data_IF_649298373941
#
_entry.id   IF_649298373941
#
_cell.length_a   1.000
_cell.length_b   1.000
_cell.length_c   1.000
_cell.angle_alpha   90.00
_cell.angle_beta   90.00
_cell.angle_gamma   90.00
#
_symmetry.space_group_name_H-M   'P 1'
#
loop_
_entity.id
_entity.type
_entity.pdbx_description
1 polymer ?
#
# COMPACT_ATOMS: atom_id res chain seq x y z
N UNK A 1 17.31 -13.07 21.98
CA UNK A 1 16.52 -12.26 20.30
C UNK A 1 14.86 -12.46 20.16
N UNK A 2 14.03 -11.22 20.62
CA UNK A 2 12.70 -11.53 19.55
C UNK A 2 12.28 -11.40 18.60
N UNK A 3 11.80 -12.56 17.80
CA UNK A 3 11.45 -12.76 16.48
C UNK A 3 10.33 -11.53 16.51
N UNK A 4 10.21 -10.24 15.82
CA UNK A 4 9.28 -9.84 15.66
C UNK A 4 8.38 -9.97 14.59
N UNK A 5 7.03 -10.00 14.89
CA UNK A 5 6.25 -10.72 13.88
C UNK A 5 6.35 -9.83 12.44
N UNK A 6 7.35 -10.69 11.48
CA UNK A 6 7.22 -9.82 10.39
C UNK A 6 5.76 -9.91 9.34
N UNK A 7 4.99 -10.83 9.73
CA UNK A 7 3.99 -11.02 8.69
C UNK A 7 2.70 -9.81 9.51
N UNK A 8 2.83 -9.78 10.53
CA UNK A 8 1.80 -8.17 10.87
C UNK A 8 2.62 -6.96 10.47
N UNK A 9 3.76 -6.83 10.55
CA UNK A 9 4.07 -5.62 10.33
C UNK A 9 3.80 -5.62 8.73
N UNK A 10 4.29 -6.26 7.80
CA UNK A 10 4.08 -6.04 6.38
C UNK A 10 2.33 -6.44 6.40
N UNK A 11 1.54 -6.73 7.16
CA UNK A 11 -0.04 -6.63 6.71
C UNK A 11 -0.15 -4.86 7.09
N UNK A 12 0.22 -4.15 8.10
CA UNK A 12 0.11 -2.96 8.79
C UNK A 12 0.72 -2.31 7.94
N UNK A 13 1.79 -2.32 7.30
CA UNK A 13 2.38 -1.26 5.90
C UNK A 13 1.99 -1.16 4.86
N UNK A 14 0.94 -2.50 4.51
CA UNK A 14 0.30 -2.41 3.14
C UNK A 14 -1.01 -1.95 3.52
N UNK A 15 -1.84 -2.25 4.67
CA UNK A 15 -2.76 -1.36 4.96
C UNK A 15 -2.75 -0.04 5.07
N UNK A 16 -1.89 0.52 5.89
CA UNK A 16 -1.82 1.85 5.71
C UNK A 16 -0.96 2.52 4.38
N UNK A 17 -0.22 1.93 3.77
CA UNK A 17 -0.55 2.40 1.98
C UNK A 17 -1.06 2.60 1.15
N UNK A 18 -2.39 1.19 1.27
CA UNK A 18 -3.27 1.65 0.64
C UNK A 18 -4.37 2.37 1.13
N UNK A 19 -4.88 2.95 2.59
CA UNK A 19 -5.05 3.66 2.46
C UNK A 19 -4.72 5.26 2.49
N UNK A 20 -3.42 5.44 2.59
CA UNK A 20 -2.80 6.75 2.12
C UNK A 20 -2.79 6.83 0.63
N UNK A 21 -2.91 5.78 -0.17
CA UNK A 21 -3.19 6.10 -1.54
C UNK A 21 -4.96 6.47 -1.69
N UNK A 22 -5.74 5.67 -0.93
CA UNK A 22 -6.97 6.44 -1.24
C UNK A 22 -7.37 7.32 -0.77
N UNK A 23 -6.22 8.09 0.36
CA UNK A 23 -6.90 9.22 0.85
C UNK A 23 -6.14 10.24 0.03
N UNK A 24 -5.08 10.12 -0.75
CA UNK A 24 -4.23 11.17 -1.69
C UNK A 24 -5.33 11.24 -3.09
N UNK A 25 -5.55 10.43 -3.69
CA UNK A 25 -6.43 9.93 -4.64
C UNK A 25 -7.82 10.58 -4.43
N UNK A 26 -8.41 10.22 -3.06
CA UNK A 26 -9.65 11.37 -2.68
C UNK A 26 -9.38 13.07 -2.82
N UNK A 27 -8.08 13.74 -2.31
CA UNK A 27 -7.84 14.69 -2.06
C UNK A 27 -7.63 15.36 -3.35
N UNK A 28 -7.42 14.39 -3.75
CA UNK A 28 -7.24 15.01 -5.59
C UNK A 28 -8.48 15.15 -6.43
N UNK A 29 -9.77 14.01 -5.70
CA UNK A 29 -10.75 14.43 -6.50
C UNK A 29 -11.49 15.69 -5.98
N UNK A 30 -11.31 15.86 -4.49
CA UNK A 30 -12.31 17.26 -3.56
C UNK A 30 -11.05 18.57 -4.29
N UNK A 31 -10.34 18.28 -4.43
CA UNK A 31 -9.50 19.38 -5.34
C UNK A 31 -9.72 19.67 -7.04
N UNK A 32 -10.01 18.55 -7.64
CA UNK A 32 -10.14 18.98 -8.89
C UNK A 32 -11.83 19.44 -9.30
N UNK A 33 -12.86 18.94 -8.01
CA UNK A 33 -14.09 19.50 -7.55
C UNK A 33 -13.76 20.75 -7.89
N UNK A 34 -13.32 21.34 -6.78
CA UNK A 34 -12.86 23.09 -6.41
C UNK A 34 -12.51 24.05 -7.41
N UNK A 35 -11.81 23.54 -8.08
CA UNK A 35 -11.02 24.00 -8.98
C UNK A 35 -11.91 24.46 -10.21
N UNK A 36 -11.69 25.93 -10.26
CA UNK A 36 -12.40 26.95 -11.36
C UNK A 36 -12.23 25.59 -12.55
N UNK A 37 -13.52 25.66 -13.30
CA UNK A 37 -13.66 25.48 -14.62
C UNK A 37 -13.95 26.28 -15.89
N UNK A 38 -12.45 26.76 -16.59
CA UNK A 38 -12.77 27.63 -17.57
C UNK A 38 -13.18 26.97 -18.84
N UNK A 39 -14.38 27.51 -19.38
CA UNK A 39 -14.69 26.62 -20.58
C UNK A 39 -14.34 27.61 -22.24
N UNK A 40 -14.06 28.77 -21.92
CA UNK A 40 -13.39 29.70 -23.10
C UNK A 40 -11.96 30.29 -22.58
N UNK A 41 -11.22 29.96 -23.16
CA UNK A 41 -9.49 30.17 -22.86
C UNK A 41 -9.32 31.95 -22.68
N UNK A 42 -10.44 32.63 -23.96
CA UNK A 42 -10.36 34.20 -23.48
C UNK A 42 -11.00 34.98 -22.14
N UNK A 43 -11.49 33.70 -21.37
CA UNK A 43 -12.08 34.54 -19.80
C UNK A 43 -10.87 33.87 -18.79
N UNK A 44 -9.84 33.45 -19.72
CA UNK A 44 -8.45 33.39 -18.23
C UNK A 44 -8.12 34.92 -18.48
N UNK A 45 -8.08 35.42 -19.36
CA UNK A 45 -7.27 36.38 -19.62
C UNK A 45 -7.94 37.42 -18.51
N UNK A 46 -9.13 37.44 -18.52
CA UNK A 46 -10.37 38.52 -17.30
C UNK A 46 -9.90 38.16 -15.89
N UNK A 47 -9.83 36.94 -15.58
CA UNK A 47 -9.75 36.47 -14.87
C UNK A 47 -8.01 37.14 -14.07
N UNK A 48 -7.42 36.71 -14.96
CA UNK A 48 -5.66 37.35 -14.39
C UNK A 48 -5.94 38.47 -14.25
N UNK A 49 -6.52 39.21 -14.66
CA UNK A 49 -6.58 41.03 -14.40
C UNK A 49 -7.48 41.36 -13.27
N UNK A 50 -8.21 40.39 -12.31
CA UNK A 50 -9.48 40.90 -11.44
C UNK A 50 -8.60 40.07 -10.30
N UNK A 51 -7.78 39.14 -10.24
CA UNK A 51 -6.98 38.73 -9.25
C UNK A 51 -5.53 38.60 -9.17
N UNK A 52 -4.87 39.38 -8.24
CA UNK A 52 -3.55 39.69 -7.87
C UNK A 52 -2.66 38.59 -7.86
N UNK A 53 -3.02 36.83 -7.54
CA UNK A 53 -2.84 35.58 -6.97
C UNK A 53 -2.65 34.55 -8.29
N UNK A 54 -1.49 33.94 -8.35
CA UNK A 54 -1.44 33.18 -9.22
C UNK A 54 -3.07 32.04 -9.01
N UNK A 55 -3.70 32.11 -9.76
CA UNK A 55 -5.08 31.45 -9.95
C UNK A 55 -5.30 29.99 -10.37
N UNK A 56 -5.53 28.81 -9.70
CA UNK A 56 -5.20 27.58 -10.55
C UNK A 56 -6.48 27.33 -10.98
N UNK A 57 -7.14 26.85 -12.23
CA UNK A 57 -7.38 26.34 -13.17
C UNK A 57 -7.76 25.19 -14.03
N UNK A 58 -8.88 24.59 -14.36
CA UNK A 58 -9.12 23.77 -15.09
C UNK A 58 -9.40 24.21 -16.95
N UNK A 59 -8.68 24.06 -17.61
CA UNK A 59 -9.32 24.45 -19.32
C UNK A 59 -8.66 23.05 -19.82
N UNK A 60 -9.84 23.10 -20.71
CA UNK A 60 -9.37 22.43 -22.04
C UNK A 60 -9.03 22.73 -23.81
N UNK A 61 -8.54 22.03 -24.15
CA UNK A 61 -8.10 22.28 -25.68
C UNK A 61 -7.99 21.68 -26.26
N UNK A 62 -7.22 22.27 -27.58
CA UNK A 62 -6.93 20.88 -28.71
C UNK A 62 -5.23 21.57 -28.69
N UNK A 63 -4.13 20.38 -28.91
CA UNK A 63 -2.45 21.01 -28.69
C UNK A 63 -2.53 21.54 -29.84
N UNK A 64 -1.94 22.61 -29.87
CA UNK A 64 -1.40 23.37 -31.09
C UNK A 64 -0.03 23.58 -31.24
N UNK A 65 0.88 23.67 -32.01
CA UNK A 65 2.09 24.39 -31.75
C UNK A 65 2.78 25.33 -33.63
N UNK A 66 3.57 26.21 -33.45
CA UNK A 66 4.14 26.62 -34.67
C UNK A 66 5.56 25.87 -35.31
N UNK A 67 5.74 25.09 -34.45
CA UNK A 67 7.16 24.27 -34.88
C UNK A 67 6.78 22.43 -34.67
N UNK A 68 5.56 21.97 -35.10
CA UNK A 68 5.40 20.67 -35.13
C UNK A 68 6.39 19.56 -35.27
N UNK A 69 6.92 19.05 -34.26
CA UNK A 69 7.84 17.70 -35.17
C UNK A 69 7.24 16.75 -35.78
N UNK A 70 7.92 16.46 -37.54
CA UNK A 70 7.14 15.34 -38.20
C UNK A 70 7.68 14.15 -37.75
N UNK A 71 6.43 12.90 -37.50
CA UNK A 71 7.51 11.75 -36.86
C UNK A 71 7.78 11.16 -38.14
N UNK A 72 8.99 9.98 -37.82
CA UNK A 72 9.35 9.31 -39.37
C UNK A 72 8.59 8.42 -39.63
N UNK A 73 8.60 7.87 -38.18
CA UNK A 73 7.70 6.27 -38.29
C UNK A 73 6.46 6.33 -38.39
N UNK A 74 5.44 7.04 -37.33
CA UNK A 74 4.41 7.32 -37.45
C UNK A 74 3.67 8.22 -39.23
N UNK A 75 4.27 8.79 -39.33
CA UNK A 75 4.26 9.90 -40.14
C UNK A 75 2.77 11.44 -39.33
N UNK A 76 2.98 10.82 -38.13
CA UNK A 76 2.01 12.30 -37.80
C UNK A 76 3.26 13.59 -37.21
N UNK A 77 1.97 14.54 -37.16
CA UNK A 77 2.78 15.75 -36.96
C UNK A 77 2.84 15.88 -34.95
N UNK A 78 3.60 15.58 -33.84
CA UNK A 78 3.29 15.57 -32.78
C UNK A 78 4.20 16.97 -32.27
N UNK A 79 3.55 17.21 -30.86
CA UNK A 79 4.40 18.16 -29.99
C UNK A 79 5.56 17.31 -29.03
N UNK A 80 5.29 16.45 -28.70
CA UNK A 80 6.10 15.26 -27.73
C UNK A 80 6.28 14.02 -28.64
N UNK A 81 7.34 13.78 -28.57
CA UNK A 81 7.66 12.69 -29.33
C UNK A 81 8.86 11.85 -28.26
N UNK A 82 8.27 10.58 -27.94
CA UNK A 82 9.04 10.01 -27.18
C UNK A 82 9.56 8.73 -28.27
N UNK A 83 10.96 8.37 -28.37
CA UNK A 83 10.90 7.22 -29.29
C UNK A 83 12.16 6.26 -28.50
N UNK A 84 11.56 4.57 -28.44
CA UNK A 84 12.30 3.55 -27.88
C UNK A 84 12.23 2.58 -28.80
N UNK A 85 13.26 1.99 -28.42
CA UNK A 85 13.82 0.61 -29.07
C UNK A 85 14.47 -0.19 -28.20
N UNK A 86 14.20 -1.22 -27.86
CA UNK A 86 13.48 -2.45 -27.43
C UNK A 86 14.60 -3.36 -28.24
N UNK A 87 15.48 -4.09 -27.66
CA UNK A 87 15.97 -5.13 -28.37
C UNK A 87 16.10 -6.32 -27.80
N UNK A 88 14.76 -7.70 -28.08
CA UNK A 88 14.69 -8.68 -28.20
C UNK A 88 15.27 -10.16 -28.31
N UNK A 89 16.08 -10.82 -27.40
CA UNK A 89 16.49 -11.83 -27.53
C UNK A 89 16.68 -12.84 -26.60
N UNK A 90 16.83 -14.18 -26.89
CA UNK A 90 16.81 -15.27 -26.02
C UNK A 90 18.08 -15.83 -25.44
N UNK A 91 18.15 -16.06 -24.13
CA UNK A 91 19.17 -16.52 -23.14
C UNK A 91 18.99 -17.66 -22.47
N UNK A 92 19.79 -18.51 -22.38
CA UNK A 92 20.17 -19.25 -21.34
C UNK A 92 19.48 -19.03 -20.14
N UNK A 93 18.64 -20.13 -19.22
CA UNK A 93 18.97 -19.59 -17.69
C UNK A 93 19.77 -20.56 -17.47
N UNK A 94 20.31 -20.84 -16.00
CA UNK A 94 21.02 -21.18 -14.83
C UNK A 94 20.80 -22.82 -15.48
N UNK A 95 19.15 -23.51 -15.66
CA UNK A 95 18.98 -24.75 -15.78
C UNK A 95 19.33 -25.03 -17.66
N UNK A 96 20.01 -24.13 -18.28
CA UNK A 96 19.79 -24.79 -19.96
C UNK A 96 18.85 -24.37 -20.96
N UNK A 97 18.01 -23.92 -20.27
CA UNK A 97 16.45 -23.69 -21.15
C UNK A 97 16.86 -22.33 -21.74
N UNK A 98 15.77 -21.90 -23.06
CA UNK A 98 16.15 -20.40 -23.62
C UNK A 98 14.44 -19.63 -23.17
N UNK A 99 15.21 -18.18 -22.22
CA UNK A 99 14.35 -17.47 -22.11
C UNK A 99 14.46 -16.58 -22.71
N UNK A 100 13.53 -15.97 -22.88
CA UNK A 100 12.89 -14.42 -23.74
C UNK A 100 13.37 -13.11 -22.79
N UNK A 101 14.05 -12.12 -23.33
CA UNK A 101 14.80 -11.12 -22.33
C UNK A 101 14.63 -9.85 -23.52
N UNK A 102 15.20 -8.71 -22.97
CA UNK A 102 15.05 -7.89 -23.83
C UNK A 102 15.87 -6.45 -23.67
N UNK A 103 16.84 -5.56 -23.89
CA UNK A 103 17.22 -4.45 -23.72
C UNK A 103 17.15 -3.46 -24.12
N UNK A 104 16.84 -2.41 -23.22
CA UNK A 104 17.16 -0.96 -24.02
C UNK A 104 18.13 -0.44 -24.41
N UNK A 105 18.27 -0.58 -25.86
CA UNK A 105 18.88 0.32 -26.98
C UNK A 105 18.84 1.84 -26.51
N UNK A 106 17.74 2.39 -26.96
CA UNK A 106 17.89 4.00 -27.15
C UNK A 106 16.52 4.21 -26.52
N UNK A 107 16.52 5.34 -26.20
CA UNK A 107 15.32 6.10 -25.21
C UNK A 107 15.30 7.44 -25.58
N UNK A 108 14.96 8.22 -27.13
CA UNK A 108 14.82 9.28 -27.44
C UNK A 108 13.98 9.75 -26.77
N UNK A 109 13.57 11.32 -26.52
CA UNK A 109 12.54 11.98 -26.10
C UNK A 109 12.71 13.64 -26.72
N UNK A 110 12.01 14.15 -27.15
CA UNK A 110 11.95 15.54 -28.05
C UNK A 110 10.59 16.26 -27.87
N UNK A 111 10.98 17.49 -27.56
CA UNK A 111 8.91 18.11 -27.21
C UNK A 111 9.84 19.65 -27.97
N UNK A 112 8.95 20.38 -28.53
CA UNK A 112 8.87 21.58 -29.06
C UNK A 112 7.80 22.55 -28.23
N UNK A 113 8.17 23.54 -28.38
CA UNK A 113 6.82 25.06 -27.32
C UNK A 113 5.63 24.36 -28.33
N UNK A 114 4.33 24.46 -27.39
CA UNK A 114 3.71 23.82 -27.75
C UNK A 114 2.44 24.67 -26.84
N UNK A 115 1.37 24.69 -27.31
CA UNK A 115 0.24 25.11 -26.32
C UNK A 115 -1.67 24.90 -26.60
N UNK A 116 -2.37 25.04 -25.67
CA UNK A 116 -3.52 24.66 -25.72
C UNK A 116 -4.32 25.35 -26.16
N UNK A 117 -5.12 25.48 -27.73
CA UNK A 117 -6.10 26.85 -28.82
C UNK A 117 -7.48 25.56 -28.46
N UNK A 118 -8.16 26.68 -27.93
CA UNK A 118 -9.45 27.08 -28.59
C UNK A 118 -10.29 27.83 -29.45
N UNK A 119 -11.23 27.89 -29.89
CA UNK A 119 -11.69 28.76 -31.15
C UNK A 119 -11.23 30.06 -30.59
N UNK A 120 -10.81 30.31 -29.54
CA UNK A 120 -11.22 31.63 -28.84
C UNK A 120 -9.81 32.17 -28.39
N UNK A 121 -8.70 31.64 -28.21
CA UNK A 121 -7.38 32.43 -27.90
C UNK A 121 -6.32 30.77 -27.72
N UNK A 122 -5.55 30.79 -27.15
CA UNK A 122 -4.13 29.98 -27.17
C UNK A 122 -3.26 30.33 -25.85
N UNK A 123 -3.35 28.97 -24.81
CA UNK A 123 -2.56 29.12 -23.84
C UNK A 123 -1.22 28.01 -23.92
N UNK A 124 0.06 28.31 -23.51
CA UNK A 124 0.77 27.77 -23.49
C UNK A 124 1.54 26.77 -21.83
N UNK A 125 1.55 25.81 -22.65
CA UNK A 125 1.55 24.78 -21.47
C UNK A 125 2.93 24.03 -21.24
N UNK A 126 3.50 24.64 -19.88
CA UNK A 126 4.85 24.39 -19.48
C UNK A 126 4.53 23.22 -18.30
N UNK A 127 5.63 22.01 -18.78
CA UNK A 127 6.47 20.74 -17.42
C UNK A 127 5.35 19.53 -17.76
N UNK A 128 4.15 19.77 -18.97
CA UNK A 128 3.33 18.48 -19.16
C UNK A 128 3.69 17.34 -18.79
N UNK A 129 5.23 16.90 -18.83
CA UNK A 129 5.51 15.88 -18.71
C UNK A 129 5.87 15.26 -17.15
N UNK A 130 5.80 16.39 -16.38
CA UNK A 130 5.81 16.28 -15.39
C UNK A 130 4.94 15.88 -14.21
N UNK A 131 3.60 16.16 -15.20
CA UNK A 131 1.92 16.04 -14.93
C UNK A 131 1.44 14.88 -14.45
N UNK A 132 0.51 14.50 -13.37
CA UNK A 132 -0.48 13.37 -13.31
C UNK A 132 -0.86 13.27 -13.96
N UNK A 133 -1.23 11.95 -14.54
CA UNK A 133 -2.36 11.66 -15.61
C UNK A 133 -1.34 12.14 -17.06
N UNK A 134 -0.59 12.67 -17.34
CA UNK A 134 -0.28 12.83 -19.15
C UNK A 134 0.95 11.31 -19.09
N UNK A 135 -0.34 10.25 -20.29
CA UNK A 135 0.59 9.62 -20.87
C UNK A 135 0.56 9.66 -22.52
N UNK A 136 1.60 9.48 -23.05
CA UNK A 136 1.71 9.45 -24.64
C UNK A 136 1.33 8.64 -24.97
N UNK A 137 0.29 8.68 -26.10
CA UNK A 137 -0.63 7.83 -26.61
C UNK A 137 1.05 6.90 -27.93
N UNK A 138 0.83 5.56 -28.21
CA UNK A 138 1.62 4.68 -28.92
C UNK A 138 1.01 5.67 -30.52
N UNK A 139 1.69 5.76 -31.34
CA UNK A 139 2.07 6.45 -32.45
C UNK A 139 2.68 4.98 -33.77
N UNK A 140 3.08 4.59 -33.13
CA UNK A 140 3.63 3.24 -34.12
C UNK A 140 4.67 2.44 -33.27
N UNK A 141 4.32 1.16 -33.71
CA UNK A 141 5.23 0.52 -32.83
C UNK A 141 5.37 -0.92 -34.05
N UNK A 142 6.51 -1.29 -34.27
CA UNK A 142 7.40 -1.72 -35.43
C UNK A 142 8.14 -2.84 -34.45
N UNK A 143 8.08 -4.21 -34.91
CA UNK A 143 9.11 -5.14 -34.77
C UNK A 143 9.67 -5.06 -35.80
N UNK A 144 11.43 -5.13 -35.83
CA UNK A 144 12.59 -5.89 -37.27
C UNK A 144 12.74 -6.59 -36.61
N UNK A 145 12.22 -7.95 -37.21
CA UNK A 145 13.15 -9.22 -36.95
C UNK A 145 14.39 -8.78 -37.86
N UNK A 146 15.18 -9.86 -36.78
CA UNK A 146 16.74 -9.60 -36.79
C UNK A 146 16.38 -10.56 -38.37
N UNK A 147 16.92 -10.44 -39.53
CA UNK A 147 16.50 -11.14 -40.82
C UNK A 147 16.80 -12.65 -41.15
N UNK A 148 16.04 -13.26 -41.21
CA UNK A 148 16.41 -14.33 -41.67
C UNK A 148 17.03 -14.85 -43.48
N UNK A 149 18.57 -13.52 -43.26
CA UNK A 149 18.91 -13.98 -44.53
C UNK A 149 20.04 -15.11 -44.33
N UNK A 150 19.42 -16.08 -45.53
CA UNK A 150 19.66 -17.25 -45.35
C UNK A 150 21.39 -17.35 -45.65
N UNK A 151 22.53 -16.33 -45.35
CA UNK A 151 23.83 -16.30 -45.42
C UNK A 151 24.22 -16.14 -44.63
N UNK A 152 23.63 -15.76 -43.68
CA UNK A 152 24.68 -14.84 -42.28
C UNK A 152 24.00 -15.39 -40.93
N UNK A 153 23.09 -16.67 -40.88
CA UNK A 153 22.40 -17.29 -40.03
C UNK A 153 23.08 -18.07 -38.73
N UNK A 154 24.89 -17.28 -38.64
CA UNK A 154 25.95 -18.21 -37.82
C UNK A 154 26.61 -17.45 -36.84
N UNK A 155 26.35 -15.60 -37.61
CA UNK A 155 26.70 -15.15 -36.19
C UNK A 155 25.99 -14.44 -35.04
N UNK A 156 24.99 -14.64 -35.21
CA UNK A 156 23.97 -14.12 -34.14
C UNK A 156 23.73 -15.20 -33.08
N UNK A 157 24.89 -16.08 -33.17
CA UNK A 157 24.85 -16.96 -32.01
C UNK A 157 26.05 -16.02 -30.75
N UNK A 158 26.20 -14.72 -30.01
CA UNK A 158 27.35 -14.78 -29.65
C UNK A 158 26.79 -14.91 -28.24
N UNK A 159 28.13 -15.82 -27.90
CA UNK A 159 27.84 -16.71 -27.07
C UNK A 159 26.75 -17.00 -25.52
N UNK A 160 25.94 -17.58 -25.93
CA UNK A 160 24.29 -17.83 -25.31
C UNK A 160 23.35 -17.19 -25.40
N UNK A 161 23.80 -15.89 -26.06
CA UNK A 161 22.58 -15.10 -26.70
C UNK A 161 21.93 -15.31 -28.29
N UNK A 162 20.50 -15.12 -28.46
CA UNK A 162 19.77 -15.83 -29.65
C UNK A 162 19.49 -14.66 -30.14
N UNK A 163 19.55 -13.17 -31.07
CA UNK A 163 19.05 -12.39 -31.35
C UNK A 163 17.77 -12.44 -32.05
N UNK A 164 16.48 -11.78 -31.30
CA UNK A 164 15.12 -12.23 -32.15
C UNK A 164 14.59 -11.12 -33.21
N UNK A 165 15.46 -9.54 -32.61
CA UNK A 165 15.08 -8.27 -33.87
C UNK A 165 15.04 -7.18 -32.58
N UNK A 166 14.27 -6.00 -33.36
CA UNK A 166 14.22 -4.52 -32.65
C UNK A 166 13.02 -4.40 -32.36
N UNK A 167 12.76 -3.94 -31.25
CA UNK A 167 10.84 -3.24 -31.17
C UNK A 167 11.23 -1.90 -31.22
N UNK A 168 10.73 -1.34 -32.20
CA UNK A 168 10.66 0.04 -32.08
C UNK A 168 9.49 0.45 -31.47
N UNK A 169 9.23 1.31 -30.59
CA UNK A 169 7.53 2.13 -30.05
C UNK A 169 8.40 3.92 -30.15
N UNK A 170 7.19 4.17 -31.02
CA UNK A 170 7.76 5.48 -31.09
C UNK A 170 6.20 5.99 -30.57
N UNK A 171 5.80 7.00 -29.28
CA UNK A 171 5.23 7.49 -28.47
C UNK A 171 4.87 9.11 -28.82
N UNK A 172 3.54 9.23 -29.32
CA UNK A 172 3.58 11.03 -29.65
C UNK A 172 2.23 12.04 -29.05
N UNK A 173 2.92 13.08 -28.29
CA UNK A 173 0.86 14.07 -28.34
C UNK A 173 0.92 14.57 -29.75
N UNK A 174 0.05 14.09 -30.24
CA UNK A 174 -0.14 14.51 -31.64
C UNK A 174 -1.16 16.36 -31.76
N UNK A 175 -0.47 16.87 -33.09
CA UNK A 175 -1.26 18.28 -32.75
C UNK A 175 -2.73 17.96 -33.06
N UNK A 176 -3.56 18.66 -32.27
CA UNK A 176 -5.17 18.50 -32.73
C UNK A 176 -5.82 17.64 -31.31
N UNK A 177 -5.06 17.41 -30.88
CA UNK A 177 -5.53 16.10 -29.85
C UNK A 177 -6.37 17.07 -28.72
N UNK A 178 -7.61 16.98 -28.07
CA UNK A 178 -8.44 17.29 -27.29
C UNK A 178 -7.51 16.73 -26.26
N UNK A 179 -6.90 17.50 -24.83
CA UNK A 179 -6.63 17.43 -23.65
C UNK A 179 -6.85 18.31 -22.86
N UNK A 180 -6.61 18.51 -21.53
CA UNK A 180 -7.27 18.60 -20.19
C UNK A 180 -5.97 19.19 -19.50
N UNK A 181 -5.84 20.81 -19.08
CA UNK A 181 -4.45 20.72 -18.32
C UNK A 181 -5.01 21.36 -17.03
N UNK A 182 -4.45 21.30 -15.79
CA UNK A 182 -5.18 21.60 -14.65
C UNK A 182 -3.85 22.20 -13.55
N UNK A 183 -3.71 23.55 -13.58
CA UNK A 183 -2.69 23.88 -13.22
C UNK A 183 -2.55 25.61 -13.11
N UNK A 184 -1.45 26.24 -12.25
CA UNK A 184 -1.94 27.38 -12.05
C UNK A 184 -1.21 28.36 -13.39
N UNK A 185 -1.98 29.55 -13.71
CA UNK A 185 -2.25 30.55 -14.52
C UNK A 185 -1.29 31.43 -14.58
N UNK A 186 0.06 31.65 -15.18
CA UNK A 186 0.49 33.15 -15.02
C UNK A 186 0.95 33.77 -16.29
N UNK A 187 1.05 35.27 -16.01
CA UNK A 187 1.52 35.87 -17.30
C UNK A 187 3.08 36.17 -17.79
N UNK A 188 3.56 35.37 -18.79
CA UNK A 188 4.76 35.50 -19.09
C UNK A 188 5.06 37.39 -19.05
N UNK A 189 6.41 37.35 -18.67
CA UNK A 189 6.96 38.82 -19.30
C UNK A 189 6.57 39.69 -20.68
N UNK A 190 6.28 38.73 -21.33
CA UNK A 190 5.71 39.53 -22.81
C UNK A 190 4.21 39.19 -23.01
N UNK A 191 3.39 39.10 -21.62
CA UNK A 191 1.85 38.96 -21.62
C UNK A 191 1.41 37.79 -22.08
N UNK A 192 1.95 37.13 -22.51
CA UNK A 192 0.68 35.68 -22.87
C UNK A 192 0.84 35.24 -22.05
N UNK A 193 -0.37 34.10 -22.14
CA UNK A 193 -0.75 33.43 -20.97
C UNK A 193 -0.35 31.73 -21.05
N UNK A 194 0.56 31.68 -20.21
CA UNK A 194 1.16 29.69 -19.76
C UNK A 194 0.41 29.55 -18.22
N UNK A 195 0.30 28.03 -18.67
CA UNK A 195 0.17 26.90 -17.64
C UNK A 195 0.57 26.43 -16.74
N UNK A 196 0.99 26.48 -15.60
CA UNK A 196 2.57 25.82 -15.30
C UNK A 196 2.39 24.99 -13.91
N UNK A 197 2.87 24.28 -13.53
CA UNK A 197 2.99 23.23 -12.35
C UNK A 197 2.85 24.33 -11.22
N UNK A 198 1.48 24.25 -10.38
CA UNK A 198 1.42 25.13 -9.15
C UNK A 198 2.55 24.96 -7.95
N UNK A 199 2.69 25.63 -7.59
CA UNK A 199 3.90 26.03 -6.42
C UNK A 199 3.13 25.01 -5.01
N UNK A 200 1.90 24.77 -5.14
CA UNK A 200 1.38 23.99 -3.70
C UNK A 200 0.29 23.54 -5.07
N UNK A 201 0.40 22.02 -5.00
CA UNK A 201 -0.65 20.95 -5.13
C UNK A 201 -0.03 20.36 -6.53
N UNK A 202 -1.22 18.96 -6.89
CA UNK A 202 -0.99 18.60 -7.97
C UNK A 202 -1.39 19.81 -9.69
N UNK A 203 -0.50 18.88 -10.39
CA UNK A 203 -0.57 19.79 -11.59
C UNK A 203 -0.77 18.13 -12.53
N UNK A 204 -2.00 18.32 -12.83
CA UNK A 204 -2.88 17.38 -14.22
C UNK A 204 -2.77 17.76 -15.35
N UNK A 205 -2.24 16.97 -16.02
CA UNK A 205 -2.11 17.30 -17.99
C UNK A 205 -2.82 15.69 -18.18
N UNK A 206 -3.89 15.94 -18.74
CA UNK A 206 -4.46 14.37 -19.26
C UNK A 206 -5.41 14.46 -20.73
N UNK A 207 -5.53 13.65 -21.55
CA UNK A 207 -5.89 12.75 -22.58
C UNK A 207 -7.90 13.25 -22.06
N UNK A 208 -7.83 12.80 -21.28
CA UNK A 208 -9.26 12.80 -20.91
C UNK A 208 -10.00 13.99 -20.30
N UNK A 209 -11.23 13.95 -20.48
CA UNK A 209 -11.68 14.84 -20.07
C UNK A 209 -11.69 15.24 -17.83
N UNK A 210 -12.41 16.30 -17.24
CA UNK A 210 -11.89 16.51 -15.86
C UNK A 210 -12.95 15.90 -15.45
N UNK A 211 -14.27 15.42 -15.90
CA UNK A 211 -15.13 14.63 -15.31
C UNK A 211 -15.16 13.29 -15.13
N UNK A 212 -14.53 12.76 -16.06
CA UNK A 212 -13.78 11.45 -16.37
C UNK A 212 -12.32 11.32 -15.50
N UNK A 213 -11.75 12.62 -15.62
CA UNK A 213 -10.49 11.73 -14.48
C UNK A 213 -11.03 11.92 -12.95
N UNK A 214 -12.18 12.85 -12.96
CA UNK A 214 -12.60 13.18 -11.44
C UNK A 214 -13.27 11.62 -10.99
N UNK A 215 -14.31 10.99 -11.95
CA UNK A 215 -15.16 9.79 -11.64
C UNK A 215 -13.68 8.31 -11.61
N UNK A 216 -13.12 8.45 -12.77
CA UNK A 216 -11.68 7.63 -12.39
C UNK A 216 -11.24 7.41 -10.94
N UNK A 217 -10.47 8.66 -10.79
CA UNK A 217 -9.61 8.64 -9.48
C UNK A 217 -11.01 8.46 -8.39
N UNK A 218 -12.33 8.98 -8.44
CA UNK A 218 -13.20 8.44 -7.12
C UNK A 218 -13.40 6.97 -7.18
N UNK A 219 -13.63 6.49 -8.09
CA UNK A 219 -13.72 4.74 -8.45
C UNK A 219 -12.58 3.80 -7.65
N UNK A 220 -11.11 4.57 -8.04
CA UNK A 220 -10.05 4.24 -7.12
C UNK A 220 -9.57 4.25 -5.90
N UNK A 221 -10.24 5.66 -5.35
CA UNK A 221 -9.78 5.77 -4.06
C UNK A 221 -11.15 4.85 -3.09
N UNK A 222 -12.06 5.28 -3.88
CA UNK A 222 -13.35 3.50 -3.49
C UNK A 222 -13.08 2.18 -3.26
N UNK A 223 -12.03 1.49 -4.48
CA UNK A 223 -11.81 0.59 -4.44
C UNK A 223 -10.47 0.56 -3.47
N UNK A 224 -9.68 1.59 -3.03
CA UNK A 224 -8.67 1.25 -1.99
C UNK A 224 -8.71 1.07 -0.67
N UNK A 225 -10.29 2.12 -0.55
CA UNK A 225 -10.79 2.17 0.73
C UNK A 225 -11.38 0.55 1.16
N UNK A 226 -12.11 -0.17 0.01
CA UNK A 226 -12.86 -1.16 -0.08
C UNK A 226 -11.45 -2.20 0.30
N UNK A 227 -10.29 -2.28 0.17
CA UNK A 227 -9.09 -2.87 0.05
C UNK A 227 -8.39 -2.79 1.33
N UNK A 228 -8.16 -1.68 1.84
CA UNK A 228 -7.98 -1.60 2.99
C UNK A 228 -9.15 -2.30 4.16
N UNK A 229 -10.31 -1.61 3.96
CA UNK A 229 -11.30 -2.33 4.76
C UNK A 229 -11.38 -4.53 4.84
N UNK A 230 -11.33 -4.64 3.91
CA UNK A 230 -11.32 -6.01 3.76
C UNK A 230 -9.84 -6.52 4.57
N UNK A 231 -8.93 -5.77 3.88
CA UNK A 231 -7.42 -6.69 4.96
C UNK A 231 -7.23 -6.11 6.09
N UNK A 232 -8.15 -5.11 6.86
CA UNK A 232 -7.83 -5.13 8.22
C UNK A 232 -9.17 -6.05 8.42
N UNK A 233 -10.16 -6.62 7.71
CA UNK A 233 -11.54 -7.41 8.08
C UNK A 233 -10.71 -8.83 8.46
N UNK A 234 -10.43 -9.33 7.04
CA UNK A 234 -9.54 -10.45 7.15
C UNK A 234 -8.21 -10.31 8.53
N UNK A 235 -7.86 -9.84 8.57
CA UNK A 235 -6.73 -9.91 9.56
C UNK A 235 -7.18 -10.02 11.06
N UNK A 236 -8.49 -9.27 11.04
CA UNK A 236 -8.74 -9.56 12.68
C UNK A 236 -9.70 -10.60 12.94
N UNK A 237 -10.00 -11.30 11.77
CA UNK A 237 -10.66 -12.60 11.59
C UNK A 237 -9.31 -13.39 12.04
N UNK A 238 -8.64 -13.78 11.23
CA UNK A 238 -7.28 -14.88 11.12
C UNK A 238 -6.68 -14.73 12.68
N UNK A 239 -6.54 -13.37 12.73
CA UNK A 239 -5.62 -13.20 14.21
C UNK A 239 -6.50 -13.93 15.43
N UNK A 240 -7.97 -13.53 15.38
CA UNK A 240 -8.44 -14.32 16.35
C UNK A 240 -8.50 -15.68 16.27
N UNK A 241 -8.48 -16.46 15.32
CA UNK A 241 -9.31 -17.72 14.65
C UNK A 241 -7.36 -18.38 15.30
N UNK A 242 -6.21 -18.19 14.86
CA UNK A 242 -4.82 -17.95 15.47
C UNK A 242 -4.70 -18.33 16.53
N UNK A 243 -5.49 -17.43 17.62
CA UNK A 243 -5.77 -17.25 18.93
C UNK A 243 -6.11 -17.94 19.71
N UNK A 244 -7.38 -18.16 18.76
CA UNK A 244 -8.77 -19.51 19.68
C UNK A 244 -7.98 -21.00 19.31
N UNK A 245 -7.35 -21.25 18.24
CA UNK A 245 -6.44 -22.58 17.84
C UNK A 245 -5.36 -23.03 19.12
N UNK A 246 -4.72 -21.75 18.98
CA UNK A 246 -3.22 -21.84 19.88
C UNK A 246 -3.42 -21.53 21.41
N UNK A 247 -4.70 -20.84 21.82
CA UNK A 247 -5.11 -21.71 23.23
C UNK A 247 -5.53 -22.96 23.35
N UNK A 248 -6.66 -23.44 22.18
CA UNK A 248 -7.25 -24.63 22.16
C UNK A 248 -6.25 -25.86 22.46
N UNK A 249 -4.89 -25.43 21.27
CA UNK A 249 -3.99 -26.15 21.41
C UNK A 249 -3.08 -26.71 22.55
N UNK A 250 -2.65 -25.57 23.47
CA UNK A 250 -2.29 -25.23 24.86
C UNK A 250 -3.04 -25.90 25.72
N UNK A 251 -4.14 -25.95 25.54
CA UNK A 251 -5.35 -26.36 26.94
C UNK A 251 -5.13 -28.37 26.05
N UNK A 252 -5.52 -29.00 25.23
CA UNK A 252 -4.81 -30.07 24.86
C UNK A 252 -3.59 -30.48 24.52
N UNK A 253 -2.32 -29.75 24.90
CA UNK A 253 -1.27 -30.29 25.43
C UNK A 253 -1.35 -30.29 27.10
N UNK A 254 -1.80 -29.82 27.26
CA UNK A 254 -1.73 -29.50 29.34
C UNK A 254 -2.38 -30.96 29.61
N UNK A 255 -3.62 -31.54 28.61
CA UNK A 255 -4.69 -32.29 28.94
C UNK A 255 -3.78 -34.03 28.72
N UNK A 256 -2.81 -33.46 27.28
CA UNK A 256 -2.04 -34.76 27.25
C UNK A 256 -1.13 -35.00 28.36
N UNK A 257 -0.81 -34.36 28.92
CA UNK A 257 0.48 -34.12 30.17
C UNK A 257 0.01 -34.44 31.23
N UNK A 258 -1.37 -34.25 31.34
CA UNK A 258 -2.47 -34.67 33.00
C UNK A 258 -2.68 -36.16 32.62
N UNK A 259 -3.07 -37.33 31.30
CA UNK A 259 -3.25 -38.06 31.24
C UNK A 259 -2.29 -38.94 31.10
N UNK A 260 -0.94 -38.54 30.42
CA UNK A 260 0.22 -39.25 30.31
C UNK A 260 1.06 -39.50 32.14
N UNK A 261 0.64 -38.30 33.32
CA UNK A 261 1.39 -38.55 34.32
C UNK A 261 0.43 -39.25 35.04
N UNK A 262 -0.74 -39.64 34.57
CA UNK A 262 -2.24 -40.24 35.21
C UNK A 262 -1.60 -42.05 35.10
N UNK A 263 -1.39 -42.11 34.29
CA UNK A 263 -0.93 -43.33 33.06
C UNK A 263 0.23 -44.17 33.95
N UNK A 264 1.28 -43.36 33.88
CA UNK A 264 2.68 -43.39 34.78
C UNK A 264 2.58 -43.81 36.27
N UNK A 265 1.54 -43.79 36.92
CA UNK A 265 1.31 -44.28 38.31
C UNK A 265 0.44 -45.24 38.17
N UNK A 266 -0.52 -45.51 37.77
CA UNK A 266 -1.85 -47.12 37.32
C UNK A 266 -0.31 -47.81 37.15
N UNK A 267 0.84 -48.08 36.31
CA UNK A 267 1.93 -48.78 36.01
C UNK A 267 2.63 -48.97 36.91
N UNK A 268 3.36 -47.81 38.08
CA UNK A 268 4.04 -48.53 39.22
C UNK A 268 3.48 -48.92 40.09
N UNK A 269 2.00 -48.76 40.21
CA UNK A 269 0.69 -49.25 41.30
C UNK A 269 0.89 -50.87 40.63
N UNK A 270 0.63 -51.31 39.40
CA UNK A 270 0.61 -52.70 39.20
C UNK A 270 2.10 -53.45 38.73
N UNK A 271 3.02 -52.30 38.85
CA UNK A 271 4.55 -53.41 39.33
C UNK A 271 4.59 -53.62 41.00
N UNK A 272 3.67 -53.45 41.57
CA UNK A 272 3.87 -53.64 43.06
C UNK A 272 2.88 -54.43 43.59
N UNK A 273 2.20 -54.84 42.59
CA UNK A 273 0.58 -55.69 43.05
C UNK A 273 1.39 -57.12 42.25
N UNK A 274 2.25 -57.73 42.29
CA UNK A 274 2.38 -59.67 42.21
C UNK A 274 2.34 -60.14 43.92
N UNK A 275 1.91 -59.96 44.16
CA UNK A 275 1.50 -60.68 46.06
C UNK A 275 0.07 -60.43 46.64
N UNK A 276 -0.82 -61.82 46.35
CA UNK A 276 -2.15 -61.41 47.20
C UNK A 276 -2.92 -61.16 47.06
N UNK A 277 -3.73 -61.58 45.72
CA UNK A 277 -5.72 -62.08 45.90
C UNK A 277 -5.77 -62.40 46.93
N UNK A 278 -6.52 -61.26 47.95
CA UNK A 278 -8.26 -62.31 48.17
C UNK A 278 -8.68 -61.27 49.25
N UNK A 279 -8.54 -60.16 48.99
CA UNK A 279 -10.49 -60.12 50.20
C UNK A 279 -10.82 -58.68 50.03
N UNK A 280 -11.72 -58.28 49.57
CA UNK A 280 -13.25 -57.68 49.63
C UNK A 280 -13.60 -56.33 49.28
N UNK A 281 -14.90 -56.12 48.34
CA UNK A 281 -15.41 -55.60 47.82
C UNK A 281 -15.52 -54.51 48.77
N UNK A 282 -15.64 -52.95 48.93
CA UNK A 282 -16.28 -51.89 49.30
C UNK A 282 -15.06 -50.82 48.92
N UNK A 283 -16.20 -49.83 48.69
CA UNK A 283 -15.44 -48.26 48.06
C UNK A 283 -14.91 -47.88 46.98
N UNK A 284 -15.97 -48.04 45.53
CA UNK A 284 -15.26 -46.92 44.36
C UNK A 284 -16.34 -45.84 44.96
N UNK A 285 -15.99 -44.81 45.98
CA UNK A 285 -16.31 -43.83 45.69
C UNK A 285 -15.87 -42.66 46.45
N UNK A 286 -15.18 -41.22 45.75
CA UNK A 286 -14.33 -40.31 45.96
C UNK A 286 -12.63 -40.49 45.98
N UNK A 287 -11.93 -40.54 45.17
CA UNK A 287 -10.33 -40.41 45.37
C UNK A 287 -10.36 -39.26 44.14
N UNK A 288 -10.61 -38.13 44.28
CA UNK A 288 -9.95 -36.82 43.45
C UNK A 288 -8.55 -36.84 43.95
N UNK A 289 -7.42 -36.71 43.44
CA UNK A 289 -6.61 -36.67 44.52
C UNK A 289 -6.00 -35.15 44.36
N UNK A 290 -6.25 -34.23 45.37
CA UNK A 290 -5.77 -32.45 45.82
C UNK A 290 -4.11 -32.35 44.94
N UNK A 291 -3.90 -32.30 43.81
CA UNK A 291 -2.50 -32.24 43.21
C UNK A 291 -2.27 -30.74 43.55
N UNK A 292 -1.17 -30.49 43.65
CA UNK A 292 -0.18 -28.96 43.36
C UNK A 292 -0.41 -28.56 41.85
N UNK A 293 -0.95 -27.64 41.31
CA UNK A 293 -1.56 -26.54 40.13
C UNK A 293 -0.32 -26.68 39.72
N UNK A 294 1.13 -26.13 40.60
CA UNK A 294 2.27 -26.13 39.70
C UNK A 294 3.48 -26.74 39.41
N UNK A 295 3.39 -28.11 40.65
CA UNK A 295 4.37 -28.61 40.01
C UNK A 295 4.16 -29.87 39.76
N UNK A 296 2.09 -30.08 40.01
CA UNK A 296 2.13 -31.73 39.63
C UNK A 296 2.60 -33.13 40.25
N UNK A 297 3.63 -32.99 40.39
CA UNK A 297 4.38 -34.18 41.54
C UNK A 297 3.81 -34.40 42.72
N UNK A 298 4.00 -33.46 43.70
CA UNK A 298 3.41 -33.84 45.01
C UNK A 298 2.10 -33.46 45.64
N UNK A 299 1.51 -33.79 46.60
CA UNK A 299 0.01 -34.17 47.52
C UNK A 299 0.20 -32.34 47.50
N UNK A 300 -0.67 -31.84 48.03
CA UNK A 300 -1.16 -30.30 48.30
C UNK A 300 -1.30 -30.68 50.03
N UNK A 301 0.29 -30.10 50.28
CA UNK A 301 0.44 -30.09 51.66
C UNK A 301 -0.05 -29.06 52.20
N UNK A 302 -1.26 -28.51 53.00
CA UNK A 302 -1.62 -27.40 53.50
C UNK A 302 -1.68 -27.36 55.18
N UNK A 303 -0.35 -27.13 56.11
CA UNK A 303 -0.54 -26.67 57.24
C UNK A 303 -1.73 -25.51 57.25
N UNK A 304 -2.85 -26.38 57.96
CA UNK A 304 -3.45 -25.01 58.32
C UNK A 304 -2.81 -24.25 59.64
N UNK A 305 -2.42 -23.06 59.85
CA UNK A 305 -1.73 -22.59 61.28
C UNK A 305 -3.16 -21.82 61.56
N UNK A 306 -3.16 -22.52 62.91
CA UNK A 306 -4.68 -21.53 63.54
C UNK A 306 -4.14 -20.74 63.87
N UNK A 307 -4.78 -19.34 63.14
CA UNK A 307 -4.69 -17.88 63.75
C UNK A 307 -6.01 -18.10 64.70
N UNK A 308 -5.72 -18.20 65.81
CA UNK A 308 -6.28 -17.49 67.06
C UNK A 308 -6.30 -16.16 66.97
N UNK A 309 -7.68 -15.90 66.36
CA UNK A 309 -8.43 -14.19 66.43
C UNK A 309 -9.61 -14.48 66.99
N UNK A 310 -9.75 -14.27 68.03
CA UNK A 310 -11.30 -14.34 68.52
C UNK A 310 -12.27 -13.95 67.31
N UNK A 311 -13.52 -13.98 67.14
CA UNK A 311 -15.08 -13.86 66.80
C UNK A 311 -15.61 -12.90 67.79
N UNK A 312 -15.14 -12.24 68.05
CA UNK A 312 -15.71 -11.15 68.75
C UNK A 312 -15.54 -9.59 68.10
N UNK A 313 -16.78 -8.83 67.33
CA UNK A 313 -16.51 -7.11 67.10
C UNK A 313 -16.07 -7.08 65.79
N UNK A 314 -16.62 -7.48 64.75
CA UNK A 314 -17.02 -7.24 63.56
C UNK A 314 -18.63 -7.04 63.09
N UNK A 315 -19.66 -6.54 64.07
CA UNK A 315 -20.56 -6.13 63.33
C UNK A 315 -20.19 -4.64 63.50
N UNK A 316 -20.14 -3.94 63.08
CA UNK A 316 -20.55 -2.38 62.99
C UNK A 316 -19.42 -1.83 62.13
N UNK A 317 -19.46 -1.32 61.26
CA UNK A 317 -18.52 -0.52 60.44
C UNK A 317 -19.55 0.83 60.10
N UNK A 318 -19.55 1.58 60.65
CA UNK A 318 -20.58 2.66 59.97
C UNK A 318 -19.10 3.49 59.03
N UNK A 319 -19.88 4.28 58.18
CA UNK A 319 -19.66 5.49 57.44
C UNK A 319 -18.23 6.45 58.39
N UNK A 320 -17.55 7.24 57.88
CA UNK A 320 -17.31 8.59 58.19
C UNK A 320 -16.72 9.01 58.99
N UNK A 321 -15.52 9.30 59.58
CA UNK A 321 -15.09 10.72 58.96
C UNK A 321 -13.81 11.47 59.35
N UNK A 322 -13.31 12.29 58.98
CA UNK A 322 -11.73 12.85 58.94
C UNK A 322 -10.73 13.06 59.41
N UNK A 323 -9.67 13.47 59.11
CA UNK A 323 -8.66 14.35 60.41
C UNK A 323 -7.68 13.46 60.44
N UNK A 324 -6.42 13.07 60.33
CA UNK A 324 -5.58 14.12 59.82
C UNK A 324 -4.04 14.24 60.09
N UNK A 325 -3.04 13.74 59.18
CA UNK A 325 -1.85 13.82 59.41
C UNK A 325 -0.94 14.83 58.36
N UNK A 326 -0.61 15.57 58.30
CA UNK A 326 0.55 16.59 57.47
C UNK A 326 1.93 16.16 57.18
N UNK A 327 2.64 16.59 56.36
CA UNK A 327 3.96 16.68 56.41
C UNK A 327 4.72 15.37 55.81
N UNK A 328 5.18 15.59 54.43
CA UNK A 328 5.90 16.91 53.83
C UNK A 328 6.22 16.51 52.11
N UNK A 329 7.37 17.46 51.42
CA UNK A 329 6.82 18.88 51.36
C UNK A 329 6.84 19.69 49.99
N UNK A 330 6.94 20.24 49.43
CA UNK A 330 6.44 20.62 47.95
C UNK A 330 7.51 21.48 47.36
N UNK A 331 8.55 21.36 46.01
CA UNK A 331 9.00 22.11 45.18
C UNK A 331 8.32 22.04 43.83
N UNK A 332 7.94 22.72 42.67
CA UNK A 332 7.99 23.86 42.30
C UNK A 332 7.24 24.43 41.59
N UNK A 333 6.85 25.53 41.29
CA UNK A 333 5.99 26.37 40.52
C UNK A 333 7.09 27.73 39.90
N UNK A 334 7.69 27.52 38.72
CA UNK A 334 7.88 28.65 38.04
C UNK A 334 7.32 28.71 36.88
N UNK A 335 6.29 30.13 36.81
CA UNK A 335 5.84 30.53 35.39
C UNK A 335 6.38 31.67 36.00
N UNK A 336 7.57 32.70 35.20
CA UNK A 336 7.50 33.54 33.88
C UNK A 336 8.80 33.66 33.68
#
# INVERSE_FOLDING_TARGET
MEMVPWHGISCCLSAAALYLLGRSNGRDVDFLKSVNRVNQLKELAQLLDEEVIPLVVAISGRVGSETPISCEFSGLRGVIVEERAEQHFLKHNDAGSWIQDSASMLSMSKEVPWYLEDKTDHVRVFGARGATGFELPVGSEAFEQSGLDLERGKLDYIQGLKMLGVKRIERVLPVGTSMTAVGEVTRDDVGAIRIQRPLKGPFFVSLKSIDELIANLGKWARLLYFMFAYSLGVYMIANHAIRYILERRRRSEFQKRLLAAAAKRSGQDNEGEKADILSDSAKRESAMPNLCVICLEQEYNSVFVPLLFALDQLSSLPETDREGSKNFPSLSIEHT
#
